data_IF_557305147588
#
_entry.id   IF_557305147588
#
_cell.length_a   1.000
_cell.length_b   1.000
_cell.length_c   1.000
_cell.angle_alpha   90.00
_cell.angle_beta   90.00
_cell.angle_gamma   90.00
#
_symmetry.space_group_name_H-M   'P 1'
#
loop_
_entity.id
_entity.type
_entity.pdbx_description
1 polymer ?
#
# COMPACT_ATOMS: atom_id res chain seq x y z
N UNK A 1 -4.36 8.35 9.73
CA UNK A 1 -3.84 7.10 9.30
C UNK A 1 -5.32 6.76 8.87
N UNK A 2 -5.15 6.25 7.60
CA UNK A 2 -6.44 5.13 7.12
C UNK A 2 -6.62 4.11 6.89
N UNK A 3 -6.80 3.10 7.63
CA UNK A 3 -7.41 1.65 7.59
C UNK A 3 -8.47 1.65 6.00
N UNK A 4 -7.96 0.60 5.40
CA UNK A 4 -8.61 -0.06 4.41
C UNK A 4 -9.23 -1.31 4.19
N UNK A 5 -10.16 -2.15 3.30
CA UNK A 5 -10.03 -3.17 3.73
C UNK A 5 -9.95 -3.75 2.07
N UNK A 6 -9.19 -4.97 1.81
CA UNK A 6 -9.25 -5.52 0.01
C UNK A 6 -10.44 -5.32 -0.31
N UNK A 7 -11.58 -5.67 0.49
CA UNK A 7 -13.13 -5.74 -0.45
C UNK A 7 -13.63 -4.35 0.17
N UNK A 8 -13.16 -3.00 -0.53
CA UNK A 8 -13.55 -1.41 0.07
C UNK A 8 -14.94 -1.81 -1.34
N UNK A 9 -15.89 -1.10 -0.56
CA UNK A 9 -17.27 -0.90 -1.58
C UNK A 9 -16.87 0.96 -2.29
N UNK A 10 -17.30 0.78 -4.01
CA UNK A 10 -17.02 1.60 -4.31
C UNK A 10 -17.41 3.20 -3.75
N UNK A 11 -18.59 3.29 -2.75
CA UNK A 11 -18.71 4.49 -2.60
C UNK A 11 -18.01 4.95 -1.05
N UNK A 12 -17.52 3.78 -0.23
CA UNK A 12 -16.66 4.14 1.01
C UNK A 12 -14.91 4.11 0.23
N UNK A 13 -14.76 3.58 -1.15
CA UNK A 13 -13.33 4.17 -1.79
C UNK A 13 -13.47 5.57 -2.07
N UNK A 14 -14.72 5.89 -2.71
CA UNK A 14 -14.45 7.22 -3.06
C UNK A 14 -14.32 8.19 -1.87
N UNK A 15 -15.25 8.05 -1.05
CA UNK A 15 -15.20 9.01 0.70
C UNK A 15 -13.59 9.07 1.11
N UNK A 16 -12.81 7.88 0.77
CA UNK A 16 -11.61 7.45 1.54
C UNK A 16 -10.83 7.96 0.60
N UNK A 17 -10.57 8.51 -0.88
CA UNK A 17 -10.10 8.98 -1.80
C UNK A 17 -9.74 9.98 -1.38
N UNK A 18 -11.55 11.20 -1.03
CA UNK A 18 -11.47 12.44 -0.84
C UNK A 18 -10.93 12.84 0.87
N UNK A 19 -10.79 11.72 1.50
CA UNK A 19 -10.07 12.15 2.71
C UNK A 19 -8.15 12.22 2.68
N UNK A 20 -7.98 11.09 1.46
CA UNK A 20 -6.50 11.14 1.17
C UNK A 20 -6.14 12.18 0.80
N UNK A 21 -7.24 12.96 -0.57
CA UNK A 21 -6.55 14.26 -0.89
C UNK A 21 -7.04 15.07 -0.33
N UNK A 22 -7.91 15.14 0.94
CA UNK A 22 -7.80 16.54 2.04
C UNK A 22 -6.32 16.66 2.86
N UNK A 23 -6.10 15.47 2.91
CA UNK A 23 -4.60 15.57 4.15
C UNK A 23 -3.63 16.33 3.27
N UNK A 24 -2.99 15.38 2.22
CA UNK A 24 -2.60 15.48 1.05
C UNK A 24 -2.13 17.10 0.59
N UNK A 25 -3.80 18.09 0.35
CA UNK A 25 -3.39 19.40 0.39
C UNK A 25 -3.60 19.85 1.81
N UNK A 26 -3.52 19.32 3.02
CA UNK A 26 -3.36 19.92 4.15
C UNK A 26 -1.60 19.90 4.23
N UNK A 27 -0.81 19.01 3.83
CA UNK A 27 0.53 19.24 3.60
C UNK A 27 0.63 18.12 4.85
N UNK A 28 0.23 17.23 5.27
CA UNK A 28 -0.23 15.57 6.14
C UNK A 28 0.27 14.96 4.79
N UNK A 29 0.76 13.96 5.84
CA UNK A 29 1.28 12.31 5.21
C UNK A 29 0.50 11.87 5.73
N UNK A 30 -0.18 10.51 4.82
CA UNK A 30 -1.09 9.80 4.87
C UNK A 30 -0.59 8.17 4.86
N UNK A 31 -0.69 7.56 6.06
CA UNK A 31 -0.46 6.31 6.19
C UNK A 31 -1.82 5.52 5.76
N UNK A 32 -1.81 4.88 4.86
CA UNK A 32 -3.00 3.51 4.53
C UNK A 32 -2.27 2.41 4.77
N UNK A 33 -3.49 2.17 5.47
CA UNK A 33 -3.45 0.34 5.86
C UNK A 33 -3.77 -0.29 5.41
N UNK A 34 -3.88 -1.50 4.89
CA UNK A 34 -4.83 -2.72 4.33
C UNK A 34 -4.80 -3.57 5.16
N UNK A 35 -5.69 -4.14 5.83
CA UNK A 35 -5.84 -5.39 6.60
C UNK A 35 -6.52 -6.45 6.13
N UNK A 36 -5.82 -7.16 5.55
CA UNK A 36 -6.06 -8.84 5.29
C UNK A 36 -6.59 -9.86 6.28
N UNK A 37 -7.80 -10.30 6.50
CA UNK A 37 -8.53 -11.23 7.52
C UNK A 37 -8.33 -12.19 6.11
N UNK A 38 -8.54 -13.64 7.41
CA UNK A 38 -8.77 -15.09 6.98
C UNK A 38 -8.32 -15.34 5.59
N UNK A 39 -8.42 -15.83 4.56
CA UNK A 39 -8.15 -16.16 3.29
C UNK A 39 -7.81 -15.33 2.51
N UNK A 40 -7.48 -14.32 2.75
CA UNK A 40 -7.39 -12.90 1.60
C UNK A 40 -6.09 -12.47 2.00
N UNK A 41 -5.65 -13.03 3.15
CA UNK A 41 -3.93 -13.33 3.13
C UNK A 41 -2.72 -13.66 2.30
N UNK A 42 -3.59 -14.41 1.77
CA UNK A 42 -2.76 -15.55 0.37
C UNK A 42 -3.22 -14.58 -0.63
N UNK A 43 -3.51 -13.37 -0.78
CA UNK A 43 -3.82 -13.06 -1.70
C UNK A 43 -3.48 -11.30 -1.70
N UNK A 44 -1.99 -11.22 -1.42
CA UNK A 44 -1.43 -9.55 -1.52
C UNK A 44 -1.58 -8.99 -2.15
N UNK A 45 -1.90 -9.33 -3.82
CA UNK A 45 -2.16 -9.25 -4.58
C UNK A 45 -3.17 -7.85 -5.21
N UNK A 46 -4.67 -8.33 -4.43
CA UNK A 46 -5.36 -7.39 -4.40
C UNK A 46 -5.21 -5.72 -3.52
N UNK A 47 -4.36 -6.69 -2.27
CA UNK A 47 -3.84 -5.41 -1.85
C UNK A 47 -2.72 -4.04 -2.65
N UNK A 48 -2.21 -4.79 -2.96
CA UNK A 48 -1.61 -4.05 -4.60
C UNK A 48 -1.80 -3.19 -5.52
N UNK A 49 -2.80 -4.17 -5.71
CA UNK A 49 -3.56 -3.10 -6.64
C UNK A 49 -4.51 -2.33 -6.52
N UNK A 50 -5.36 -2.48 -5.04
CA UNK A 50 -5.71 -1.06 -4.72
C UNK A 50 -4.78 -0.15 -4.13
N UNK A 51 -3.98 -0.72 -3.68
CA UNK A 51 -2.70 0.65 -3.16
C UNK A 51 -1.91 1.63 -4.04
N UNK A 52 -1.83 0.96 -5.74
CA UNK A 52 -1.21 0.97 -6.93
C UNK A 52 -2.46 2.16 -7.59
N UNK A 53 -3.37 1.94 -7.54
CA UNK A 53 -4.92 2.13 -8.40
C UNK A 53 -4.63 3.73 -7.44
N UNK A 54 -4.64 3.74 -6.03
CA UNK A 54 -4.96 5.00 -5.16
C UNK A 54 -4.16 5.70 -5.71
N UNK A 55 -2.66 5.13 -5.50
CA UNK A 55 -1.57 6.00 -5.77
C UNK A 55 -1.36 7.07 -6.98
N UNK A 56 -1.73 5.98 -8.01
CA UNK A 56 -1.71 6.76 -9.49
C UNK A 56 -2.85 8.02 -9.27
N UNK A 57 -4.09 7.68 -8.80
CA UNK A 57 -4.79 8.57 -8.96
C UNK A 57 -4.64 10.27 -7.68
N UNK A 58 -3.94 9.94 -7.01
CA UNK A 58 -2.95 10.73 -6.45
C UNK A 58 -1.79 10.74 -6.20
N UNK A 59 -1.02 11.07 -7.44
CA UNK A 59 0.02 11.27 -7.84
C UNK A 59 0.52 12.56 -8.33
N UNK A 60 -0.87 13.35 -8.50
CA UNK A 60 -1.09 14.62 -8.97
C UNK A 60 -0.48 15.98 -7.41
N UNK A 61 -1.32 15.17 -6.65
CA UNK A 61 -1.28 15.87 -5.45
C UNK A 61 -0.09 15.42 -4.16
N UNK A 62 0.50 14.33 -4.40
CA UNK A 62 1.55 13.77 -3.70
C UNK A 62 2.44 12.27 -4.20
N UNK A 63 3.52 12.20 -3.40
CA UNK A 63 4.18 10.94 -3.95
C UNK A 63 4.49 10.06 -3.14
N UNK A 64 4.68 8.84 -3.24
CA UNK A 64 5.08 8.07 -2.73
C UNK A 64 6.69 7.77 -1.81
N UNK A 65 6.07 8.27 -0.49
CA UNK A 65 7.08 8.01 0.17
C UNK A 65 7.63 6.71 0.49
N UNK A 66 6.68 5.67 1.11
CA UNK A 66 6.82 4.11 1.45
C UNK A 66 5.97 3.53 0.36
N UNK A 67 6.95 2.73 -0.42
CA UNK A 67 5.86 1.99 -0.99
C UNK A 67 5.47 0.70 -0.93
N UNK A 68 4.21 0.28 -1.00
CA UNK A 68 3.67 -0.86 -0.28
C UNK A 68 3.88 -1.80 0.12
N UNK A 69 4.44 -2.21 1.15
CA UNK A 69 4.87 -3.46 1.82
C UNK A 69 3.76 -4.35 2.44
N UNK A 70 3.84 -5.31 2.42
CA UNK A 70 3.59 -6.27 3.82
C UNK A 70 4.20 -6.48 4.85
N UNK A 71 3.52 -6.27 5.73
CA UNK A 71 3.62 -6.13 7.16
C UNK A 71 2.60 -7.21 7.81
N UNK A 72 3.41 -8.57 7.98
CA UNK A 72 2.52 -9.46 8.32
C UNK A 72 1.04 -9.60 7.88
N UNK A 73 0.37 -9.51 8.49
CA UNK A 73 -1.59 -9.40 8.19
C UNK A 73 -1.79 -7.82 7.76
N UNK A 74 -0.92 -7.37 7.66
CA UNK A 74 -1.22 -5.56 7.12
C UNK A 74 -0.01 -5.65 5.83
N UNK A 75 -1.14 -4.55 5.08
CA UNK A 75 0.05 -4.09 4.03
C UNK A 75 -0.20 -2.50 4.04
N UNK A 76 1.34 -1.95 3.87
CA UNK A 76 0.91 -0.36 4.54
C UNK A 76 1.86 0.24 3.37
N UNK A 77 1.21 1.53 3.26
CA UNK A 77 1.87 2.39 2.07
C UNK A 77 1.59 3.86 2.82
N UNK A 78 2.77 4.31 2.45
CA UNK A 78 2.51 5.97 3.28
C UNK A 78 2.78 6.97 1.68
N UNK A 79 1.50 8.21 2.09
CA UNK A 79 1.66 9.11 0.68
C UNK A 79 2.13 10.44 1.48
N UNK A 80 3.48 10.87 0.72
CA UNK A 80 3.38 12.52 1.00
C UNK A 80 2.97 13.33 0.48
N UNK A 81 2.67 14.92 0.71
CA UNK A 81 2.33 15.69 -0.10
C UNK A 81 3.58 16.21 -0.62
N UNK A 82 3.02 16.62 -2.13
CA UNK A 82 3.68 18.23 -2.43
C UNK A 82 4.09 19.07 -1.69
N UNK A 83 5.11 19.83 -1.29
CA UNK A 83 5.80 20.46 -0.18
C UNK A 83 5.02 22.02 -1.01
N UNK A 84 4.51 22.03 -1.77
CA UNK A 84 4.27 23.49 -2.62
C UNK A 84 2.78 24.28 -2.38
N UNK A 85 2.12 23.34 -1.34
CA UNK A 85 0.93 24.19 -0.75
C UNK A 85 1.43 24.16 0.72
N UNK A 86 1.88 25.42 0.69
CA UNK A 86 1.70 26.59 2.30
C UNK A 86 2.74 25.80 3.43
N UNK A 87 3.66 26.38 3.56
CA UNK A 87 3.91 27.18 4.63
C UNK A 87 4.69 25.89 5.86
N UNK A 88 6.09 25.89 6.25
CA UNK A 88 7.10 25.66 7.40
C UNK A 88 6.26 25.67 8.52
N UNK A 89 5.66 24.70 9.23
CA UNK A 89 5.74 24.16 10.68
C UNK A 89 4.48 23.21 10.92
N UNK A 90 4.90 21.64 10.63
CA UNK A 90 5.52 20.92 12.12
C UNK A 90 6.26 19.82 11.82
N UNK A 91 7.38 19.72 11.81
CA UNK A 91 8.56 18.30 11.77
C UNK A 91 8.63 18.39 13.28
N UNK A 92 7.50 17.47 13.86
CA UNK A 92 8.07 16.58 15.12
C UNK A 92 7.08 15.84 15.60
N UNK A 93 7.27 15.07 16.15
CA UNK A 93 6.10 13.62 17.14
C UNK A 93 5.81 12.96 15.81
N UNK A 94 5.96 11.88 15.60
CA UNK A 94 6.34 10.95 16.31
C UNK A 94 7.05 9.54 15.26
N UNK A 95 8.53 9.58 16.21
CA UNK A 95 9.77 8.93 15.72
C UNK A 95 9.53 7.81 17.28
N UNK A 96 8.29 6.99 17.96
CA UNK A 96 8.58 6.11 19.10
C UNK A 96 8.06 4.69 18.43
N UNK A 97 8.86 3.24 18.78
CA UNK A 97 8.31 2.57 18.98
C UNK A 97 8.05 1.87 17.77
N UNK A 98 8.50 1.11 17.23
CA UNK A 98 9.52 -0.37 18.06
C UNK A 98 10.79 -0.91 17.15
N UNK A 99 11.42 -1.12 18.10
CA UNK A 99 12.97 -1.96 17.92
C UNK A 99 12.54 -3.36 17.62
N UNK A 100 13.30 -4.22 16.50
CA UNK A 100 13.86 -5.48 16.14
C UNK A 100 12.61 -6.40 15.71
N UNK A 101 12.93 -7.21 14.69
CA UNK A 101 13.96 -7.94 15.32
C UNK A 101 14.52 -8.68 13.36
N UNK A 102 15.20 -8.75 13.01
CA UNK A 102 15.92 -10.07 11.89
C UNK A 102 14.52 -10.69 11.07
N UNK A 103 15.01 -11.30 9.95
CA UNK A 103 16.33 -11.64 9.64
C UNK A 103 16.54 -11.85 7.58
N UNK A 104 17.53 -11.51 7.06
CA UNK A 104 17.86 -12.51 5.72
C UNK A 104 16.68 -12.98 5.06
N UNK A 105 16.56 -13.17 3.92
CA UNK A 105 17.37 -13.30 2.94
C UNK A 105 16.82 -13.02 1.62
N UNK A 106 17.72 -12.99 0.57
CA UNK A 106 17.19 -12.70 -0.82
C UNK A 106 17.44 -13.82 -1.74
N UNK A 107 15.98 -14.30 -2.47
CA UNK A 107 16.68 -15.01 -3.87
C UNK A 107 14.71 -14.99 -3.67
N UNK A 108 14.39 -14.25 -5.54
CA UNK A 108 14.89 -13.74 -6.57
C UNK A 108 14.87 -15.71 -7.40
N UNK A 109 13.60 -16.16 -7.31
CA UNK A 109 13.56 -16.82 -8.83
C UNK A 109 12.62 -16.89 -9.67
N UNK A 110 12.39 -15.97 -11.30
CA UNK A 110 11.13 -15.74 -11.66
C UNK A 110 11.34 -17.15 -12.77
N UNK A 111 9.84 -17.93 -12.96
CA UNK A 111 9.88 -19.17 -13.86
C UNK A 111 8.31 -19.55 -13.76
N UNK A 112 6.64 -19.28 -14.27
CA UNK A 112 6.63 -19.41 -15.25
C UNK A 112 6.72 -20.71 -15.80
N UNK A 113 5.88 -21.72 -15.24
CA UNK A 113 5.53 -22.76 -15.94
C UNK A 113 4.29 -22.68 -17.22
N UNK A 114 4.31 -22.55 -18.45
CA UNK A 114 3.39 -22.70 -19.67
C UNK A 114 2.74 -23.94 -19.64
N UNK A 115 1.62 -24.69 -19.74
CA UNK A 115 0.90 -25.26 -20.20
C UNK A 115 1.39 -25.85 -21.32
N UNK A 116 1.43 -27.32 -21.23
CA UNK A 116 1.35 -28.03 -22.98
C UNK A 116 1.37 -29.96 -22.75
N UNK A 117 0.73 -30.08 -24.03
CA UNK A 117 0.32 -31.81 -23.83
C UNK A 117 1.28 -32.65 -23.64
N UNK A 118 0.58 -33.94 -23.40
CA UNK A 118 1.59 -35.05 -24.38
C UNK A 118 1.22 -36.71 -23.81
N UNK A 119 0.41 -37.53 -23.68
CA UNK A 119 0.45 -38.55 -23.66
C UNK A 119 0.90 -39.19 -25.19
N UNK A 120 1.19 -40.68 -25.66
CA UNK A 120 0.63 -41.61 -24.89
C UNK A 120 2.75 -42.07 -25.16
N UNK A 121 2.88 -43.27 -25.16
CA UNK A 121 2.64 -44.91 -25.21
C UNK A 121 3.65 -45.90 -24.80
N UNK A 122 3.15 -47.06 -24.95
CA UNK A 122 3.72 -48.03 -24.62
C UNK A 122 3.27 -49.21 -25.91
#
# INVERSE_FOLDING_TARGET
EMKLRPKIDPHDYETKKGHVVRFLRAGDKVKVTIMFRGREQSRPELGFRLLRKLSEEVAELGFVEAAPKQDGRNMIMVIAPHRTVKTAATAATTATTGRGVGTRERENEPGQEPAGAGTPEQ
#
